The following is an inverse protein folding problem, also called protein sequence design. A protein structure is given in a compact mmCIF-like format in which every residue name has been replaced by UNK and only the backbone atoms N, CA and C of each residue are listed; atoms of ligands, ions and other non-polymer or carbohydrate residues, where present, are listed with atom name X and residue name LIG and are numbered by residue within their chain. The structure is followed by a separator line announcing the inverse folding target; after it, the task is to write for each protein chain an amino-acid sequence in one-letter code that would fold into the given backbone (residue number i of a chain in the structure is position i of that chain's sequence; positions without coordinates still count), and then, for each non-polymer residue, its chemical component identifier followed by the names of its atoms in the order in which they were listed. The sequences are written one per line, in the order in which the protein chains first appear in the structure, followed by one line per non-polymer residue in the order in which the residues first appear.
data_IF_248134020980
#
_entry.id   IF_248134020980
#
_cell.length_a   1.000
_cell.length_b   1.000
_cell.length_c   1.000
_cell.angle_alpha   90.00
_cell.angle_beta   90.00
_cell.angle_gamma   90.00
#
_symmetry.space_group_name_H-M   'P 1'
#
loop_
_entity.id
_entity.type
_entity.pdbx_description
1 polymer ?
#
# COMPACT_ATOMS: atom_id res chain seq x y z
N UNK A 1 -16.53 4.74 18.54
CA UNK A 1 -16.79 4.18 17.32
C UNK A 1 -15.99 2.99 17.35
N UNK A 2 -16.67 1.96 18.34
CA UNK A 2 -16.09 1.03 18.39
C UNK A 2 -15.52 -0.25 17.17
N UNK A 3 -16.42 -0.61 16.57
CA UNK A 3 -16.72 -1.40 15.31
C UNK A 3 -16.14 -1.05 14.25
N UNK A 4 -15.51 0.26 14.19
CA UNK A 4 -14.63 1.03 13.10
C UNK A 4 -13.02 0.59 13.34
N UNK A 5 -12.84 1.13 14.89
CA UNK A 5 -11.15 0.68 15.11
C UNK A 5 -11.05 -0.87 15.70
N UNK A 6 -12.14 -1.70 15.76
CA UNK A 6 -11.58 -3.05 15.51
C UNK A 6 -11.71 -4.15 14.57
N UNK A 7 -11.89 -3.20 13.20
CA UNK A 7 -11.75 -3.94 11.80
C UNK A 7 -10.81 -2.94 10.82
N UNK A 8 -10.83 -1.83 11.07
CA UNK A 8 -9.74 -1.13 10.42
C UNK A 8 -8.33 -0.95 11.23
N UNK A 9 -7.32 -1.83 10.29
CA UNK A 9 -5.76 -2.10 10.83
C UNK A 9 -4.96 -1.33 9.99
N UNK A 10 -3.51 -0.46 10.57
CA UNK A 10 -2.91 0.37 9.63
C UNK A 10 -2.16 -1.20 9.02
N UNK A 11 -1.64 -0.76 7.73
CA UNK A 11 -1.15 -2.06 7.07
C UNK A 11 0.43 -2.42 7.71
N UNK A 12 0.57 -3.09 8.08
CA UNK A 12 2.13 -3.70 8.65
C UNK A 12 3.45 -3.63 7.89
N UNK A 13 4.52 -3.26 8.90
CA UNK A 13 5.92 -3.36 7.72
C UNK A 13 5.84 -4.89 8.00
N UNK A 14 5.16 -5.68 8.01
CA UNK A 14 5.54 -7.15 7.85
C UNK A 14 4.86 -7.41 6.72
N UNK A 15 3.78 -6.87 6.33
CA UNK A 15 3.00 -7.25 4.68
C UNK A 15 3.94 -6.73 3.62
N UNK A 16 5.22 -6.22 3.50
CA UNK A 16 6.01 -5.82 2.78
C UNK A 16 7.93 -6.32 2.87
N UNK A 17 7.42 -7.40 4.25
CA UNK A 17 9.12 -7.92 4.14
C UNK A 17 9.34 -8.91 3.39
N UNK A 18 10.07 -9.16 2.69
CA UNK A 18 11.09 -9.38 1.86
C UNK A 18 10.67 -9.59 0.42
N UNK A 19 10.14 -8.08 0.39
CA UNK A 19 10.21 -7.72 -1.05
C UNK A 19 12.12 -7.80 -2.11
N UNK A 20 12.64 -7.13 -0.83
CA UNK A 20 14.43 -7.08 -1.63
C UNK A 20 14.73 -8.33 -2.20
N UNK A 21 14.31 -9.63 -1.24
CA UNK A 21 14.97 -10.85 -1.29
C UNK A 21 14.15 -11.42 -2.71
N UNK A 22 13.00 -11.18 -2.71
CA UNK A 22 12.29 -11.77 -4.09
C UNK A 22 12.70 -10.79 -5.23
N UNK A 23 12.92 -9.71 -5.30
CA UNK A 23 13.59 -9.34 -6.07
C UNK A 23 14.87 -9.63 -6.57
N UNK A 24 15.80 -10.08 -5.88
CA UNK A 24 16.88 -10.91 -6.24
C UNK A 24 16.69 -12.24 -6.61
N UNK A 25 15.67 -12.87 -6.21
CA UNK A 25 15.13 -14.24 -6.33
C UNK A 25 14.79 -14.12 -7.81
N UNK A 26 14.45 -13.55 -8.23
CA UNK A 26 14.10 -13.14 -9.98
C UNK A 26 15.04 -13.21 -11.11
N UNK A 27 16.65 -13.60 -10.47
CA UNK A 27 17.69 -13.91 -10.80
C UNK A 27 18.29 -14.45 -11.12
N UNK A 28 17.86 -15.53 -9.84
CA UNK A 28 17.96 -17.36 -9.19
C UNK A 28 18.15 -17.94 -10.35
N UNK A 29 19.67 -19.01 -10.33
CA UNK A 29 19.47 -19.89 -11.26
C UNK A 29 18.50 -20.69 -11.42
N UNK A 30 17.79 -21.05 -10.21
CA UNK A 30 16.89 -22.06 -10.18
C UNK A 30 15.10 -21.66 -10.67
N UNK A 31 14.86 -22.24 -11.94
CA UNK A 31 13.75 -21.58 -12.40
C UNK A 31 12.37 -21.98 -11.46
N UNK A 32 12.47 -22.69 -10.53
CA UNK A 32 11.32 -22.59 -9.52
C UNK A 32 11.71 -21.06 -8.59
N UNK A 33 12.54 -20.63 -7.99
CA UNK A 33 13.13 -19.83 -6.96
C UNK A 33 12.51 -18.52 -7.51
N UNK A 34 12.26 -18.28 -8.92
CA UNK A 34 12.55 -17.12 -10.42
C UNK A 34 10.82 -16.78 -9.97
N UNK A 35 10.16 -18.13 -10.21
CA UNK A 35 8.46 -18.41 -10.00
C UNK A 35 7.88 -17.80 -8.68
N UNK A 36 8.41 -18.16 -7.92
CA UNK A 36 8.13 -18.26 -6.41
C UNK A 36 7.81 -16.59 -5.78
N UNK A 37 9.26 -15.94 -6.36
CA UNK A 37 9.63 -14.62 -6.30
C UNK A 37 8.50 -14.23 -6.83
N UNK A 38 8.61 -14.38 -8.47
CA UNK A 38 6.90 -13.66 -9.55
C UNK A 38 6.14 -13.43 -8.52
N UNK A 39 5.19 -15.06 -8.07
CA UNK A 39 4.02 -14.59 -7.51
C UNK A 39 3.63 -14.35 -6.33
N UNK A 40 5.17 -13.87 -5.26
CA UNK A 40 5.03 -13.08 -3.84
C UNK A 40 4.70 -11.62 -4.32
N UNK A 41 5.74 -11.25 -5.41
CA UNK A 41 5.86 -10.13 -5.58
C UNK A 41 4.59 -9.75 -6.83
N UNK A 42 3.78 -10.12 -7.14
CA UNK A 42 2.34 -10.39 -7.59
C UNK A 42 1.60 -10.18 -6.74
N UNK A 43 1.63 -10.99 -5.66
CA UNK A 43 0.31 -10.90 -4.81
C UNK A 43 0.64 -9.98 -3.73
N UNK A 44 1.44 -8.97 -3.56
CA UNK A 44 1.28 -7.87 -3.00
C UNK A 44 0.79 -6.64 -3.90
N UNK A 45 1.20 -6.63 -4.82
CA UNK A 45 0.35 -5.57 -5.86
C UNK A 45 0.79 -4.27 -5.75
N UNK A 46 0.01 -3.39 -5.27
CA UNK A 46 0.46 -2.24 -5.33
C UNK A 46 1.76 -1.87 -4.22
N UNK A 47 1.80 -2.51 -3.40
CA UNK A 47 2.58 -2.58 -2.14
C UNK A 47 3.98 -2.85 -2.95
N UNK A 48 4.30 -3.96 -3.68
CA UNK A 48 5.63 -4.01 -4.43
C UNK A 48 6.22 -2.91 -5.20
N UNK A 49 5.25 -2.05 -5.43
CA UNK A 49 5.31 -1.23 -7.11
C UNK A 49 6.76 -0.63 -6.39
N UNK A 50 7.15 0.08 -5.51
CA UNK A 50 8.26 1.12 -5.09
C UNK A 50 9.35 0.76 -5.08
N UNK A 51 9.60 -0.36 -4.51
CA UNK A 51 10.86 -1.11 -4.58
C UNK A 51 11.15 -1.74 -6.07
N UNK A 52 10.28 -2.42 -6.59
CA UNK A 52 9.88 -3.29 -8.10
C UNK A 52 10.83 -2.05 -8.90
N UNK A 53 10.08 -0.82 -9.00
CA UNK A 53 10.77 0.66 -9.55
C UNK A 53 11.80 1.06 -9.13
N UNK A 54 12.36 0.62 -7.86
CA UNK A 54 13.59 1.29 -7.93
C UNK A 54 14.50 0.17 -8.10
N UNK A 55 14.32 -0.96 -8.30
CA UNK A 55 15.13 -2.14 -8.78
C UNK A 55 15.48 -1.62 -10.47
N UNK A 56 14.49 -0.97 -11.01
CA UNK A 56 14.95 -1.03 -12.35
C UNK A 56 15.46 0.14 -12.87
N UNK A 57 16.11 1.10 -11.92
CA UNK A 57 16.65 1.86 -12.01
C UNK A 57 18.25 1.56 -12.21
N UNK A 58 18.48 0.39 -11.73
CA UNK A 58 19.71 0.19 -11.24
C UNK A 58 20.08 -0.90 -12.94
N UNK A 59 21.24 -1.49 -12.93
CA UNK A 59 21.40 -2.38 -14.36
C UNK A 59 21.06 -3.56 -13.19
N UNK A 60 20.29 -4.35 -14.04
CA UNK A 60 19.58 -5.86 -13.75
C UNK A 60 19.55 -6.53 -14.88
N UNK A 61 19.42 -7.81 -15.11
CA UNK A 61 19.26 -8.71 -16.06
C UNK A 61 18.05 -8.39 -17.24
N UNK A 62 18.25 -8.43 -18.54
CA UNK A 62 16.78 -8.67 -19.22
C UNK A 62 16.27 -9.74 -19.13
N UNK A 63 16.23 -10.84 -18.02
CA UNK A 63 14.84 -11.25 -17.42
C UNK A 63 14.59 -10.77 -16.72
N UNK A 64 15.11 -10.47 -15.49
CA UNK A 64 14.65 -9.59 -14.65
C UNK A 64 14.02 -8.41 -15.20
N UNK A 65 14.66 -7.80 -15.59
CA UNK A 65 13.46 -6.01 -16.03
C UNK A 65 12.28 -6.74 -16.75
N UNK A 66 12.42 -7.32 -17.46
CA UNK A 66 10.79 -8.13 -18.20
C UNK A 66 9.74 -8.73 -17.06
N UNK A 67 10.40 -9.42 -16.02
CA UNK A 67 9.53 -9.97 -14.82
C UNK A 67 9.32 -8.73 -14.09
N UNK A 68 9.69 -7.70 -13.56
CA UNK A 68 9.59 -6.72 -12.87
C UNK A 68 8.42 -5.89 -13.53
N UNK A 69 8.76 -5.41 -14.65
CA UNK A 69 7.78 -5.14 -15.65
C UNK A 69 6.61 -5.79 -15.96
N UNK A 70 6.73 -6.73 -15.93
CA UNK A 70 5.27 -7.77 -16.09
C UNK A 70 4.38 -7.51 -14.66
N UNK A 71 5.11 -7.74 -13.74
CA UNK A 71 4.38 -7.62 -12.51
C UNK A 71 3.81 -6.01 -12.04
N UNK A 72 4.54 -5.18 -12.60
CA UNK A 72 4.13 -3.79 -12.31
C UNK A 72 2.48 -3.44 -13.10
N UNK A 73 2.97 -4.06 -14.41
CA UNK A 73 1.34 -4.14 -15.24
C UNK A 73 0.63 -4.84 -15.06
N UNK A 74 0.28 -5.74 -14.59
CA UNK A 74 -0.42 -6.71 -13.77
C UNK A 74 -1.09 -5.89 -13.05
N UNK A 75 -0.14 -5.35 -11.46
CA UNK A 75 -0.42 -4.53 -10.44
C UNK A 75 -1.41 -3.17 -10.79
N UNK A 76 -1.13 -2.17 -12.44
CA UNK A 76 -1.72 -1.26 -12.45
C UNK A 76 -3.12 -1.94 -13.25
N UNK A 77 -2.92 -2.71 -13.80
CA UNK A 77 -4.03 -3.44 -14.41
C UNK A 77 -5.18 -4.34 -13.75
N UNK A 78 -4.66 -4.58 -12.44
CA UNK A 78 -5.28 -5.00 -11.22
C UNK A 78 -6.85 -4.24 -10.66
N UNK A 79 -7.74 -5.31 -10.70
CA UNK A 79 -8.87 -4.24 -10.18
C UNK A 79 -8.62 -4.02 -8.15
N UNK A 80 -8.78 -2.73 -8.03
CA UNK A 80 -8.90 -2.43 -6.46
C UNK A 80 -9.43 -3.79 -5.22
N UNK A 81 -9.15 -4.25 -4.85
CA UNK A 81 -9.52 -5.59 -3.93
C UNK A 81 -10.85 -4.96 -2.83
N UNK A 82 -11.55 -5.61 -2.94
CA UNK A 82 -13.13 -5.23 -2.29
C UNK A 82 -12.85 -5.11 -0.82
N UNK A 83 -11.58 -5.37 0.09
CA UNK A 83 -11.87 -5.13 1.57
C UNK A 83 -10.66 -3.99 1.39
N UNK A 84 -10.04 -3.90 -0.04
CA UNK A 84 -9.48 -2.22 0.25
C UNK A 84 -9.93 -1.48 -0.12
N UNK A 85 -11.11 -1.24 -0.96
CA UNK A 85 -11.97 -0.36 -1.31
C UNK A 85 -12.97 0.02 -0.20
N UNK A 86 -13.22 -1.35 0.80
CA UNK A 86 -14.53 -1.11 2.35
C UNK A 86 -13.32 -0.16 2.86
N UNK A 87 -12.08 -0.80 3.09
CA UNK A 87 -11.12 0.00 4.13
C UNK A 87 -10.97 1.94 3.83
N UNK A 88 -11.12 2.37 2.28
CA UNK A 88 -10.81 3.33 1.79
C UNK A 88 -12.09 4.36 2.17
N UNK A 89 -13.34 3.62 1.85
CA UNK A 89 -14.70 4.15 1.96
C UNK A 89 -14.58 4.32 3.46
N UNK A 90 -14.29 4.00 4.26
CA UNK A 90 -14.33 3.82 5.93
C UNK A 90 -13.84 5.29 6.04
N UNK A 91 -12.60 5.44 5.51
CA UNK A 91 -11.71 6.35 6.32
C UNK A 91 -12.52 8.02 5.72
N UNK A 92 -12.74 8.26 4.50
CA UNK A 92 -14.21 8.66 3.92
C UNK A 92 -15.46 9.26 5.04
N UNK A 93 -15.67 8.06 5.58
CA UNK A 93 -16.71 8.38 6.47
C UNK A 93 -16.25 9.07 7.61
N UNK A 94 -14.92 8.89 8.22
CA UNK A 94 -14.34 9.36 9.53
C UNK A 94 -14.28 10.51 9.01
N UNK A 95 -13.51 10.52 8.17
CA UNK A 95 -13.25 11.89 7.67
C UNK A 95 -14.58 13.48 7.49
N UNK A 96 -15.69 13.03 7.27
CA UNK A 96 -16.73 13.59 7.04
C UNK A 96 -17.31 13.51 8.55
N UNK A 97 -17.00 12.42 9.60
CA UNK A 97 -17.71 12.63 10.60
C UNK A 97 -16.26 13.46 11.82
N UNK A 98 -15.57 13.73 11.41
CA UNK A 98 -14.60 15.01 11.98
C UNK A 98 -14.38 14.79 13.12
N UNK A 99 -14.95 13.91 14.04
CA UNK A 99 -14.52 14.32 15.25
C UNK A 99 -13.56 13.81 16.32
N UNK A 100 -12.84 13.99 17.28
CA UNK A 100 -11.57 13.85 18.16
C UNK A 100 -11.27 12.41 18.09
N UNK A 101 -12.41 11.53 18.06
CA UNK A 101 -12.41 10.00 17.60
C UNK A 101 -12.20 9.70 16.88
N UNK A 102 -12.70 10.21 15.42
CA UNK A 102 -12.61 9.77 13.96
C UNK A 102 -11.13 10.22 13.55
N UNK A 103 -10.46 11.20 13.91
CA UNK A 103 -9.08 11.48 14.12
C UNK A 103 -8.55 10.54 14.37
N UNK A 104 -8.19 10.10 15.61
CA UNK A 104 -7.25 9.28 16.13
C UNK A 104 -7.77 7.85 15.48
N UNK A 105 -8.64 7.77 14.72
CA UNK A 105 -8.49 5.99 14.03
C UNK A 105 -7.98 6.17 13.15
N UNK A 106 -8.32 7.22 11.86
CA UNK A 106 -7.26 8.34 11.11
C UNK A 106 -5.91 8.17 11.30
N UNK A 107 -5.07 9.05 12.14
CA UNK A 107 -3.97 8.58 12.92
C UNK A 107 -3.31 7.71 12.89
N UNK A 108 -3.58 6.21 13.43
CA UNK A 108 -3.46 5.20 13.60
C UNK A 108 -3.28 4.79 12.21
N UNK A 109 -4.30 4.79 11.28
CA UNK A 109 -4.73 4.17 10.24
C UNK A 109 -3.09 4.91 8.86
N UNK A 110 -2.75 6.11 9.82
CA UNK A 110 -1.79 6.71 8.81
C UNK A 110 0.06 6.26 9.16
N UNK A 111 -0.55 5.78 10.49
CA UNK A 111 1.16 4.77 10.85
C UNK A 111 1.29 3.80 9.85
N UNK A 112 0.72 2.98 9.18
CA UNK A 112 0.93 2.22 8.10
C UNK A 112 2.01 2.06 7.07
N UNK A 113 2.33 1.05 6.73
CA UNK A 113 3.76 0.95 5.45
C UNK A 113 3.19 2.39 4.42
N UNK A 114 4.01 3.35 3.74
CA UNK A 114 4.04 4.36 3.50
C UNK A 114 3.41 4.21 2.25
N UNK A 115 3.21 2.92 1.19
CA UNK A 115 3.31 3.19 -0.07
C UNK A 115 1.34 2.38 -0.29
N UNK A 116 1.11 1.72 1.03
CA UNK A 116 -0.52 1.34 1.20
C UNK A 116 -1.28 2.32 0.91
N UNK A 117 -2.28 2.01 0.00
CA UNK A 117 -3.89 3.03 -0.80
C UNK A 117 -4.20 3.57 0.68
N UNK A 118 -4.92 2.53 2.07
CA UNK A 118 -4.90 2.64 3.04
C UNK A 118 -4.16 4.09 4.33
N UNK A 119 -2.88 3.92 4.28
CA UNK A 119 -2.33 4.43 4.64
C UNK A 119 -2.44 5.88 4.20
N UNK A 120 -2.00 6.26 2.57
CA UNK A 120 -1.99 7.61 1.97
C UNK A 120 -3.14 8.28 1.61
N UNK A 121 -4.73 7.83 1.76
CA UNK A 121 -5.85 7.99 1.81
C UNK A 121 -6.53 8.54 3.24
N UNK A 122 -5.39 8.01 4.38
CA UNK A 122 -5.97 8.46 5.70
C UNK A 122 -5.30 9.26 6.17
N UNK A 123 -3.77 9.68 5.66
CA UNK A 123 -2.93 11.27 6.07
C UNK A 123 -3.39 11.83 4.85
N UNK A 124 -4.10 11.85 3.65
CA UNK A 124 -4.99 12.89 2.50
C UNK A 124 -6.01 13.48 3.86
N UNK A 125 -6.78 12.01 4.30
CA UNK A 125 -8.20 12.89 5.11
C UNK A 125 -7.46 13.99 6.24
N UNK A 126 -6.91 13.46 6.85
CA UNK A 126 -5.95 14.26 8.23
C UNK A 126 -5.83 15.57 7.80
N UNK A 127 -5.34 15.55 6.36
CA UNK A 127 -4.51 17.13 6.27
C UNK A 127 -6.12 17.82 5.47
N UNK A 128 -6.80 17.33 5.14
CA UNK A 128 -8.26 18.01 4.80
C UNK A 128 -9.07 18.14 6.01
N UNK A 129 -9.11 17.47 6.87
CA UNK A 129 -9.37 18.24 8.32
C UNK A 129 -9.19 19.09 8.85
N UNK A 130 -7.61 19.00 8.78
CA UNK A 130 -6.98 19.72 9.34
C UNK A 130 -7.06 21.80 8.93
N UNK A 131 -7.15 21.74 7.83
CA UNK A 131 -7.43 22.79 6.81
C UNK A 131 -8.89 22.94 6.70
N UNK A 132 -10.02 22.04 7.21
CA UNK A 132 -11.23 22.34 7.44
C UNK A 132 -11.81 23.10 8.70
N UNK A 133 -10.85 22.60 9.44
CA UNK A 133 -10.93 23.12 10.84
C UNK A 133 -9.99 24.69 11.14
N UNK A 134 -9.13 25.13 10.08
CA UNK A 134 -8.24 26.51 10.26
C UNK A 134 -9.15 27.54 9.62
N UNK A 135 -10.06 26.64 8.47
CA UNK A 135 -11.09 27.71 8.10
C UNK A 135 -12.27 27.93 8.68
N UNK A 136 -12.92 27.36 9.73
CA UNK A 136 -14.10 27.62 10.62
C UNK A 136 -13.11 28.38 12.35
N UNK A 137 -12.30 28.79 12.00
CA UNK A 137 -11.95 29.50 13.38
C UNK A 137 -11.19 30.86 13.07
N UNK A 138 -11.28 31.53 11.87
CA UNK A 138 -11.59 32.79 11.21
C UNK A 138 -13.01 33.09 10.87
#
# INVERSE_FOLDING_TARGET
MPLLRERLHPVSATAVQGVVRQIQDLDSGRFADRENASRALEALGELAAPELEAALRNPVSAEVRRRIESILDKARAAAIPPNVLRAVRAVEVLDRIGTKEARAILASLAQGVPNARLTREAKASLARIDRASQQRGN
#
